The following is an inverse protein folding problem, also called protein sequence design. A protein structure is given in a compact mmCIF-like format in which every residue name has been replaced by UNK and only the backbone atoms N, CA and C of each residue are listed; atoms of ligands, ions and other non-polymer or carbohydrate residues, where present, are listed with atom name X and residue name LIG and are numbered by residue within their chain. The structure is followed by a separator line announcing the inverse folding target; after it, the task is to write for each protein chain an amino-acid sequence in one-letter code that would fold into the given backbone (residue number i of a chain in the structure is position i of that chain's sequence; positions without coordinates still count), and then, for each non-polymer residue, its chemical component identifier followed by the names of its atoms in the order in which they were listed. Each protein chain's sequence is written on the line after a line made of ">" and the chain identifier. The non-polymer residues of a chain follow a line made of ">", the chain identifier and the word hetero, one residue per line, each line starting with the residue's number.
data_IF_932039698574
#
_entry.id   IF_932039698574
#
_cell.length_a   1.000
_cell.length_b   1.000
_cell.length_c   1.000
_cell.angle_alpha   90.00
_cell.angle_beta   90.00
_cell.angle_gamma   90.00
#
_symmetry.space_group_name_H-M   'P 1'
#
loop_
_entity.id
_entity.type
_entity.pdbx_description
1 polymer ?
#
# COMPACT_ATOMS: atom_id res chain seq x y z
N UNK A 1 -14.50 -0.24 12.16
CA UNK A 1 -13.29 -0.90 13.00
C UNK A 1 -13.32 -1.73 13.56
N UNK A 2 -12.29 -2.60 14.13
CA UNK A 2 -12.61 -3.78 15.10
C UNK A 2 -13.68 -3.74 15.83
N UNK A 3 -14.74 -4.66 16.36
CA UNK A 3 -15.65 -4.58 17.25
C UNK A 3 -14.68 -5.18 18.49
N UNK A 4 -13.71 -5.53 18.82
CA UNK A 4 -13.00 -6.27 20.21
C UNK A 4 -11.69 -5.06 20.62
N UNK A 5 -12.15 -4.72 21.96
CA UNK A 5 -11.43 -4.07 22.78
C UNK A 5 -10.13 -4.73 23.30
N UNK A 6 -10.21 -5.67 23.63
CA UNK A 6 -9.01 -6.57 24.28
C UNK A 6 -8.56 -7.89 23.65
N UNK A 7 -7.27 -8.45 23.56
CA UNK A 7 -6.90 -9.67 23.08
C UNK A 7 -7.39 -10.50 23.38
N UNK A 8 -8.37 -10.88 25.08
CA UNK A 8 -9.14 -11.57 25.14
C UNK A 8 -10.54 -11.88 24.81
N UNK A 9 -11.32 -11.17 24.36
CA UNK A 9 -12.16 -10.48 23.76
C UNK A 9 -12.19 -10.82 21.84
N UNK A 10 -10.98 -10.33 21.76
CA UNK A 10 -10.48 -10.86 19.70
C UNK A 10 -10.41 -12.73 19.78
N UNK A 11 -9.79 -13.12 20.94
CA UNK A 11 -9.12 -14.38 21.21
C UNK A 11 -10.44 -15.34 21.04
N UNK A 12 -11.25 -14.97 21.87
CA UNK A 12 -12.63 -15.55 22.40
C UNK A 12 -13.18 -15.95 20.67
N UNK A 13 -13.82 -14.81 19.82
CA UNK A 13 -14.34 -14.82 19.21
C UNK A 13 -13.16 -15.35 17.82
N UNK A 14 -12.13 -15.40 17.86
CA UNK A 14 -11.54 -16.21 16.91
C UNK A 14 -11.02 -17.81 16.80
N UNK A 15 -11.96 -18.00 18.29
CA UNK A 15 -11.32 -19.42 18.33
C UNK A 15 -10.15 -19.79 18.41
N UNK A 16 -8.76 -18.96 18.36
CA UNK A 16 -7.07 -19.16 18.46
C UNK A 16 -6.89 -17.75 19.49
N UNK A 17 -5.66 -18.43 19.05
CA UNK A 17 -4.40 -17.02 20.01
C UNK A 17 -4.34 -15.92 18.62
N UNK A 18 -3.98 -14.90 19.27
CA UNK A 18 -3.77 -13.83 18.10
C UNK A 18 -1.59 -13.82 18.20
N UNK A 19 -1.66 -13.90 17.16
CA UNK A 19 -0.11 -13.70 16.62
C UNK A 19 0.33 -12.10 17.15
N UNK A 20 2.15 -12.38 17.41
CA UNK A 20 2.75 -10.48 17.83
C UNK A 20 1.95 -9.57 17.07
N UNK A 21 1.88 -9.65 15.93
CA UNK A 21 1.71 -8.67 14.99
C UNK A 21 0.12 -8.45 15.34
N UNK A 22 -0.90 -9.11 15.16
CA UNK A 22 -2.09 -9.12 15.25
C UNK A 22 -2.22 -8.40 16.86
N UNK A 23 -1.60 -8.65 17.77
CA UNK A 23 -1.69 -8.04 19.23
C UNK A 23 -1.31 -7.12 19.30
N UNK A 24 -0.12 -6.39 18.44
CA UNK A 24 0.07 -4.94 18.12
C UNK A 24 -0.55 -4.12 17.67
N UNK A 25 -1.33 -4.96 16.82
CA UNK A 25 -2.27 -4.14 15.42
C UNK A 25 -3.57 -3.93 16.30
N UNK A 26 -4.03 -5.02 16.87
CA UNK A 26 -5.15 -4.19 18.17
C UNK A 26 -5.17 -3.11 18.98
N UNK A 27 -3.42 -3.64 20.09
CA UNK A 27 -3.48 -2.72 21.03
C UNK A 27 -3.81 -0.84 19.99
N UNK A 28 -2.62 -0.76 19.49
CA UNK A 28 -3.11 0.48 18.74
C UNK A 28 -4.42 0.92 18.06
N UNK A 29 -5.02 -0.17 16.80
CA UNK A 29 -6.05 0.27 16.55
C UNK A 29 -7.43 0.20 17.36
N UNK A 30 -7.43 -0.04 18.81
CA UNK A 30 -8.59 0.09 19.63
C UNK A 30 -8.78 1.13 20.33
N UNK A 31 -7.81 2.12 20.19
CA UNK A 31 -8.39 3.73 20.48
C UNK A 31 -8.25 4.73 19.51
N UNK A 32 -8.30 4.59 18.46
CA UNK A 32 -7.97 5.66 17.43
C UNK A 32 -9.27 5.33 16.87
N UNK A 33 -9.51 6.77 15.90
CA UNK A 33 -10.76 6.86 15.11
C UNK A 33 -10.58 6.61 13.94
N UNK A 34 -12.02 5.77 13.31
CA UNK A 34 -12.20 4.99 12.35
C UNK A 34 -11.44 6.08 11.03
N UNK A 35 -11.34 7.26 10.93
CA UNK A 35 -11.13 7.68 10.13
C UNK A 35 -9.29 7.40 9.56
N UNK A 36 -8.85 7.97 11.33
CA UNK A 36 -7.01 7.72 11.44
C UNK A 36 -6.79 6.55 11.06
N UNK A 37 -7.50 4.94 11.13
CA UNK A 37 -6.89 3.88 10.61
C UNK A 37 -7.22 4.12 9.15
N UNK A 38 -8.18 4.39 8.95
CA UNK A 38 -8.35 4.82 7.37
C UNK A 38 -7.04 5.21 6.39
N UNK A 39 -6.60 6.32 6.94
CA UNK A 39 -5.66 6.92 6.67
C UNK A 39 -4.50 6.15 6.75
N UNK A 40 -4.19 5.37 7.41
CA UNK A 40 -3.41 3.90 7.38
C UNK A 40 -3.28 3.30 5.89
N UNK A 41 -4.25 3.91 4.83
CA UNK A 41 -3.99 2.81 3.59
C UNK A 41 -3.28 3.85 2.69
N UNK A 42 -3.05 5.33 3.13
CA UNK A 42 -2.49 6.28 1.98
C UNK A 42 -0.90 6.15 2.15
N UNK A 43 -0.08 5.79 3.58
CA UNK A 43 1.27 5.23 3.27
C UNK A 43 0.82 3.52 2.99
N UNK A 44 0.42 3.22 2.58
CA UNK A 44 0.52 1.57 2.40
C UNK A 44 0.54 1.68 0.98
N UNK A 45 -0.63 2.22 0.03
CA UNK A 45 -0.40 2.15 -1.17
C UNK A 45 0.69 3.24 -1.75
N UNK A 46 1.04 3.82 -0.90
CA UNK A 46 1.96 4.80 -1.57
C UNK A 46 3.72 3.69 -1.37
N UNK A 47 3.90 3.17 -0.68
CA UNK A 47 4.80 2.11 -0.62
C UNK A 47 4.75 1.01 -1.30
N UNK A 48 3.59 0.66 -2.23
CA UNK A 48 3.20 -0.34 -3.08
C UNK A 48 3.31 0.03 -4.30
N UNK A 49 3.40 1.24 -4.93
CA UNK A 49 3.32 2.26 -5.56
C UNK A 49 4.82 2.79 -6.10
N UNK A 50 5.52 2.83 -4.70
CA UNK A 50 6.95 2.94 -4.80
C UNK A 50 7.90 1.89 -5.16
N UNK A 51 7.70 0.72 -4.10
CA UNK A 51 8.25 -0.56 -4.39
C UNK A 51 8.11 -1.42 -5.28
N UNK A 52 7.19 -1.88 -6.08
CA UNK A 52 6.60 -2.82 -6.75
C UNK A 52 7.36 -2.40 -8.28
N UNK A 53 7.84 -0.96 -8.63
CA UNK A 53 8.33 -0.35 -10.22
C UNK A 53 9.75 -0.48 -9.65
N UNK A 54 10.31 -0.96 -8.49
CA UNK A 54 11.58 -0.96 -8.69
C UNK A 54 12.16 -1.91 -8.88
N UNK A 55 11.56 -3.65 -8.16
CA UNK A 55 11.97 -4.63 -9.54
C UNK A 55 11.69 -4.69 -10.87
N UNK A 56 10.53 -4.45 -11.02
CA UNK A 56 10.98 -4.10 -13.09
C UNK A 56 11.46 -3.07 -13.54
N UNK A 57 12.49 -2.04 -12.83
CA UNK A 57 13.21 -1.09 -13.15
C UNK A 57 14.51 -2.09 -13.91
N UNK A 58 14.83 -2.99 -12.47
CA UNK A 58 15.64 -3.48 -12.41
C UNK A 58 15.57 -5.11 -13.83
N UNK A 59 14.59 -5.57 -13.49
CA UNK A 59 14.46 -6.28 -15.01
C UNK A 59 14.70 -5.65 -15.95
N UNK A 60 14.27 -4.49 -16.15
CA UNK A 60 14.26 -3.83 -17.98
C UNK A 60 16.09 -3.74 -17.83
N UNK A 61 16.75 -2.72 -17.23
CA UNK A 61 18.36 -2.46 -16.77
C UNK A 61 18.99 -4.25 -17.13
N UNK A 62 18.52 -5.32 -16.63
CA UNK A 62 19.45 -6.11 -16.98
C UNK A 62 18.98 -6.82 -18.12
N UNK A 63 20.39 -6.85 -18.99
CA UNK A 63 20.19 -7.58 -20.78
C UNK A 63 19.83 -8.64 -20.52
N UNK A 64 19.74 -9.78 -19.53
CA UNK A 64 19.33 -11.46 -20.09
C UNK A 64 18.23 -11.18 -20.44
N UNK A 65 17.25 -10.51 -19.19
CA UNK A 65 15.96 -10.38 -19.14
C UNK A 65 15.47 -9.77 -20.72
N UNK A 66 15.67 -9.00 -21.67
CA UNK A 66 15.52 -8.60 -23.07
C UNK A 66 14.37 -9.41 -23.68
N UNK A 67 15.46 -10.88 -23.95
CA UNK A 67 15.00 -11.95 -24.17
C UNK A 67 12.86 -12.19 -24.09
N UNK A 68 12.71 -11.77 -22.79
CA UNK A 68 11.38 -12.22 -22.24
C UNK A 68 10.77 -11.15 -22.75
N UNK A 69 10.85 -10.34 -22.86
CA UNK A 69 10.31 -8.44 -23.53
C UNK A 69 9.01 -9.25 -24.83
N UNK A 70 8.13 -9.08 -24.34
CA UNK A 70 6.62 -8.75 -25.45
C UNK A 70 7.16 -8.31 -27.01
N UNK A 71 8.20 -7.08 -26.72
CA UNK A 71 8.70 -5.92 -27.52
C UNK A 71 10.01 -5.55 -27.35
N UNK A 72 10.95 -6.66 -27.80
CA UNK A 72 11.96 -6.94 -27.70
C UNK A 72 13.02 -5.86 -28.08
N UNK A 73 12.36 -4.77 -29.43
CA UNK A 73 13.33 -3.91 -30.11
C UNK A 73 13.08 -2.47 -29.40
N UNK A 74 12.40 -2.37 -28.38
CA UNK A 74 11.56 -1.23 -27.58
C UNK A 74 12.63 -1.20 -26.57
N UNK A 75 13.44 0.10 -26.64
CA UNK A 75 14.16 0.30 -25.72
C UNK A 75 13.54 1.67 -24.49
N UNK A 76 13.53 1.64 -23.05
CA UNK A 76 12.90 2.11 -22.40
C UNK A 76 14.80 2.43 -21.79
N UNK A 77 14.90 3.87 -21.94
CA UNK A 77 16.15 4.33 -21.08
C UNK A 77 15.89 4.93 -19.80
N UNK A 78 16.91 4.63 -19.04
CA UNK A 78 16.59 5.08 -17.09
C UNK A 78 15.66 6.27 -17.36
N UNK A 79 16.42 7.08 -18.17
CA UNK A 79 15.97 8.03 -17.19
C UNK A 79 14.59 8.67 -17.86
N UNK A 80 13.83 7.77 -18.70
CA UNK A 80 12.43 8.38 -19.23
C UNK A 80 11.81 7.19 -17.75
N UNK A 81 12.12 5.97 -17.56
CA UNK A 81 12.04 5.12 -16.46
C UNK A 81 11.31 5.85 -15.02
N UNK A 82 12.52 6.62 -15.43
CA UNK A 82 12.33 7.60 -13.57
C UNK A 82 11.50 8.95 -13.68
N UNK A 83 11.48 9.37 -15.16
CA UNK A 83 10.35 10.32 -15.39
C UNK A 83 8.72 9.45 -15.02
N UNK A 84 8.82 8.76 -15.55
CA UNK A 84 7.27 7.59 -15.33
C UNK A 84 7.20 7.40 -14.05
N UNK A 85 8.05 6.74 -13.26
CA UNK A 85 8.03 6.64 -11.51
C UNK A 85 7.36 8.23 -11.17
N UNK A 86 8.68 8.93 -11.45
CA UNK A 86 8.66 10.50 -10.71
C UNK A 86 6.78 11.13 -11.09
N UNK A 87 6.40 10.77 -12.08
CA UNK A 87 5.15 11.20 -12.85
C UNK A 87 3.97 10.36 -11.79
N UNK A 88 4.43 9.45 -11.73
CA UNK A 88 3.11 8.38 -10.73
C UNK A 88 3.18 8.72 -9.63
N UNK A 89 4.34 9.24 -8.67
CA UNK A 89 4.56 9.49 -7.84
C UNK A 89 3.71 11.09 -7.85
N UNK A 90 4.00 11.91 -8.41
CA UNK A 90 3.45 13.57 -8.13
C UNK A 90 1.62 12.75 -8.47
N UNK A 91 1.35 11.72 -9.22
CA UNK A 91 -0.11 12.08 -9.63
C UNK A 91 -0.79 11.25 -8.18
N UNK A 92 0.17 9.87 -7.41
CA UNK A 92 -0.59 9.91 -5.93
C UNK A 92 -0.33 11.01 -5.26
N UNK A 93 0.62 12.02 -5.13
CA UNK A 93 0.70 13.07 -4.25
C UNK A 93 -0.82 14.14 -3.97
N UNK A 94 -1.00 14.38 -5.56
CA UNK A 94 -1.76 15.28 -6.20
C UNK A 94 -3.24 15.13 -6.11
N UNK A 95 -3.64 13.55 -6.77
CA UNK A 95 -5.05 12.97 -6.64
C UNK A 95 -5.11 12.13 -5.98
N UNK A 96 -4.26 11.43 -5.44
CA UNK A 96 -4.63 9.92 -5.20
C UNK A 96 -5.01 10.26 -3.68
N UNK A 97 -3.51 10.56 -3.42
CA UNK A 97 -4.20 10.97 -1.82
C UNK A 97 -4.83 11.95 -1.22
N UNK A 98 -5.36 13.11 -1.76
CA UNK A 98 -6.74 13.98 -1.45
C UNK A 98 -8.09 13.27 -1.79
N UNK A 99 -7.95 12.35 -2.54
CA UNK A 99 -9.30 11.38 -3.17
C UNK A 99 -9.39 10.67 -1.96
N UNK A 100 -8.43 9.89 -1.75
CA UNK A 100 -8.49 8.90 -0.13
C UNK A 100 -9.02 9.88 0.81
N UNK A 101 -8.25 10.50 1.02
CA UNK A 101 -8.44 11.28 2.39
C UNK A 101 -9.90 11.83 2.62
N UNK A 102 -10.90 12.26 1.38
CA UNK A 102 -12.15 12.71 1.21
C UNK A 102 -13.13 11.71 0.83
N UNK A 103 -12.20 10.32 0.50
CA UNK A 103 -13.48 9.31 -0.05
C UNK A 103 -13.60 8.56 1.36
N UNK A 104 -13.55 8.80 2.57
CA UNK A 104 -13.92 8.36 3.81
C UNK A 104 -15.16 8.59 3.71
N UNK A 105 -16.24 7.70 4.13
CA UNK A 105 -17.88 7.95 4.28
C UNK A 105 -17.87 8.40 5.54
N UNK A 106 -18.38 9.74 5.19
CA UNK A 106 -19.17 10.41 6.55
C UNK A 106 -20.65 10.08 6.52
N UNK A 107 -21.14 9.07 5.98
CA UNK A 107 -21.92 8.40 6.39
C UNK A 107 -21.90 7.12 7.07
N UNK A 108 -22.34 7.08 8.29
CA UNK A 108 -21.77 6.00 9.01
C UNK A 108 -23.20 4.94 9.11
N UNK A 109 -23.80 4.18 8.23
CA UNK A 109 -24.65 2.89 7.91
C UNK A 109 -25.30 2.30 9.49
#
# INVERSE_FOLDING_TARGET
>A
MLPYTTVEEAEAALNRTLTVAETLWLKYSANKSDYLLYCHNLPFFFLSFSLVPLPLIAVELIPYFRRYKTQPHVKTPLPQMMACYMNVIKTYILYVGPFQLLSYPAVKV
#
